data_IF_081538448277
#
_entry.id   IF_081538448277
#
_cell.length_a   1.000
_cell.length_b   1.000
_cell.length_c   1.000
_cell.angle_alpha   90.00
_cell.angle_beta   90.00
_cell.angle_gamma   90.00
#
_symmetry.space_group_name_H-M   'P 1'
#
loop_
_entity.id
_entity.type
_entity.pdbx_description
1 polymer ?
#
# COMPACT_ATOMS: atom_id res chain seq x y z
N UNK A 1 -3.97 15.14 4.73
CA UNK A 1 -4.92 13.62 4.42
C UNK A 1 -4.17 13.17 3.75
N UNK A 2 -4.75 11.70 4.08
CA UNK A 2 -3.70 10.64 3.13
C UNK A 2 -4.46 10.10 1.81
N UNK A 3 -3.48 10.06 1.20
CA UNK A 3 -3.86 9.60 -0.47
C UNK A 3 -4.44 8.32 -0.63
N UNK A 4 -4.77 7.40 0.51
CA UNK A 4 -5.12 6.19 0.52
C UNK A 4 -5.91 5.40 1.45
N UNK A 5 -7.08 4.53 1.26
CA UNK A 5 -7.48 4.47 2.93
C UNK A 5 -7.81 2.67 2.46
N UNK A 6 -7.60 2.34 3.53
CA UNK A 6 -7.73 0.91 3.93
C UNK A 6 -9.09 0.94 3.48
N UNK A 7 -9.73 0.33 2.99
CA UNK A 7 -11.22 -0.26 2.73
C UNK A 7 -11.94 -1.52 2.90
N UNK A 8 -12.12 -2.31 3.83
CA UNK A 8 -12.47 -3.39 4.01
C UNK A 8 -13.51 -3.62 3.44
N UNK A 9 -13.71 -4.64 2.69
CA UNK A 9 -15.02 -5.06 1.67
C UNK A 9 -15.40 -6.59 2.61
N UNK A 10 -16.51 -7.21 1.79
CA UNK A 10 -16.43 -8.24 2.66
C UNK A 10 -15.61 -9.41 1.98
N UNK A 11 -15.61 -10.37 2.84
CA UNK A 11 -14.08 -11.67 2.62
C UNK A 11 -14.89 -13.07 3.03
N UNK A 12 -16.02 -12.88 3.84
CA UNK A 12 -16.44 -14.28 4.59
C UNK A 12 -15.40 -14.22 6.01
N UNK A 13 -14.94 -13.28 6.21
CA UNK A 13 -14.19 -13.13 7.49
C UNK A 13 -14.49 -11.91 8.11
N UNK A 14 -14.63 -12.04 9.55
CA UNK A 14 -14.95 -11.08 10.46
C UNK A 14 -14.19 -9.22 9.87
N UNK A 15 -14.82 -8.60 9.57
CA UNK A 15 -14.16 -7.05 9.31
C UNK A 15 -13.17 -6.53 10.29
N UNK A 16 -12.83 -6.60 11.57
CA UNK A 16 -11.71 -6.37 12.17
C UNK A 16 -10.74 -6.90 11.77
N UNK A 17 -10.85 -8.24 12.01
CA UNK A 17 -9.71 -9.42 11.46
C UNK A 17 -9.10 -8.80 10.44
N UNK A 18 -9.70 -8.07 8.86
CA UNK A 18 -9.46 -8.17 7.92
C UNK A 18 -8.85 -6.69 8.19
N UNK A 19 -9.58 -5.84 8.32
CA UNK A 19 -8.82 -4.87 8.98
C UNK A 19 -7.12 -4.54 9.61
N UNK A 20 -7.37 -5.25 10.75
CA UNK A 20 -5.94 -5.55 11.49
C UNK A 20 -4.53 -5.92 10.42
N UNK A 21 -5.10 -7.08 9.49
CA UNK A 21 -4.57 -7.58 8.45
C UNK A 21 -3.69 -6.85 7.69
N UNK A 22 -4.49 -5.72 6.98
CA UNK A 22 -4.80 -4.79 5.94
C UNK A 22 -3.37 -3.78 6.47
N UNK A 23 -3.93 -3.36 8.07
CA UNK A 23 -3.03 -2.57 8.26
C UNK A 23 -1.35 -2.71 8.89
N UNK A 24 -1.11 -4.09 9.11
CA UNK A 24 -0.44 -4.52 8.95
C UNK A 24 0.54 -4.88 7.97
N UNK A 25 0.04 -5.21 6.92
CA UNK A 25 0.45 -5.60 5.21
C UNK A 25 1.06 -4.02 5.01
N UNK A 26 0.70 -2.91 4.85
CA UNK A 26 0.39 -1.46 4.76
C UNK A 26 1.87 -1.11 5.30
N UNK A 27 1.80 -1.25 6.85
CA UNK A 27 3.06 -0.93 7.75
C UNK A 27 4.45 -1.37 6.95
N UNK A 28 4.05 -3.00 7.13
CA UNK A 28 5.23 -4.29 6.06
C UNK A 28 5.79 -3.32 5.06
N UNK A 29 4.76 -3.36 3.94
CA UNK A 29 5.16 -2.64 2.93
C UNK A 29 5.93 -1.18 3.14
N UNK A 30 5.10 0.13 4.24
CA UNK A 30 5.64 0.98 4.47
C UNK A 30 7.31 1.22 4.62
N UNK A 31 7.51 -0.03 5.46
CA UNK A 31 8.84 0.56 6.04
C UNK A 31 9.97 -0.48 5.19
N UNK A 32 9.82 -0.72 3.83
CA UNK A 32 10.50 -1.76 3.17
C UNK A 32 11.03 -0.40 1.78
N UNK A 33 12.33 -0.43 1.12
CA UNK A 33 12.22 0.44 0.54
C UNK A 33 12.01 -0.02 -1.13
N UNK A 34 11.11 0.58 -1.93
CA UNK A 34 10.75 0.06 -2.98
C UNK A 34 11.40 -0.22 -4.08
N UNK A 35 12.06 -1.66 -4.68
CA UNK A 35 12.76 -2.05 -5.95
C UNK A 35 12.03 -1.39 -6.78
N UNK A 36 11.35 -1.22 -7.10
CA UNK A 36 10.89 -0.82 -8.65
C UNK A 36 10.94 0.96 -8.55
N UNK A 37 10.17 1.75 -7.86
CA UNK A 37 10.86 3.29 -8.11
C UNK A 37 11.83 4.07 -7.39
N UNK A 38 12.38 2.82 -6.10
CA UNK A 38 13.66 3.44 -5.41
C UNK A 38 13.18 4.45 -4.05
N UNK A 39 11.78 4.42 -4.03
CA UNK A 39 11.65 5.76 -3.16
C UNK A 39 12.22 4.84 -1.80
N UNK A 40 12.71 5.59 -0.70
CA UNK A 40 12.90 5.35 0.73
C UNK A 40 11.88 4.43 1.92
N UNK A 41 12.20 3.73 2.53
CA UNK A 41 11.01 3.03 3.22
C UNK A 41 10.45 4.86 3.88
N UNK A 42 8.98 4.29 4.19
CA UNK A 42 8.02 5.55 5.08
C UNK A 42 7.28 6.67 3.92
N UNK A 43 8.12 6.16 2.38
CA UNK A 43 7.17 7.53 1.61
C UNK A 43 6.40 6.08 0.62
N UNK A 44 5.11 6.77 -0.02
CA UNK A 44 4.56 6.44 -1.05
C UNK A 44 5.24 5.36 -2.21
N UNK A 45 4.71 5.38 -3.27
CA UNK A 45 5.33 4.48 -4.41
C UNK A 45 4.80 5.66 -5.43
N UNK A 46 5.70 5.72 -6.26
CA UNK A 46 5.22 6.99 -7.58
C UNK A 46 5.63 6.62 -8.80
N UNK A 47 4.62 6.59 -9.94
CA UNK A 47 4.55 6.39 -11.22
C UNK A 47 5.03 7.70 -12.21
N UNK A 48 6.10 7.70 -13.28
CA UNK A 48 6.34 8.66 -14.11
C UNK A 48 4.84 8.28 -15.51
N UNK A 49 4.42 9.71 -15.51
CA UNK A 49 3.23 9.34 -16.30
C UNK A 49 3.33 11.05 -17.31
N UNK A 50 3.20 10.87 -18.68
CA UNK A 50 3.76 12.41 -19.20
C UNK A 50 4.63 12.92 -18.80
N UNK A 51 5.64 12.55 -18.37
CA UNK A 51 6.86 13.33 -17.54
C UNK A 51 6.82 14.11 -16.34
N UNK A 52 5.71 13.53 -15.31
CA UNK A 52 5.56 14.00 -13.94
C UNK A 52 5.37 13.03 -13.47
N UNK A 53 5.74 13.13 -12.01
CA UNK A 53 5.78 12.24 -10.93
C UNK A 53 4.52 11.98 -10.01
N UNK A 54 3.79 11.03 -9.98
CA UNK A 54 2.25 10.81 -9.44
C UNK A 54 2.54 9.77 -8.35
N UNK A 55 1.87 10.13 -6.75
CA UNK A 55 1.37 9.11 -5.93
C UNK A 55 0.97 7.84 -6.49
N UNK A 56 1.32 6.90 -5.86
CA UNK A 56 1.02 5.55 -6.22
C UNK A 56 0.91 4.53 -5.63
N UNK A 57 -0.24 3.64 -5.06
CA UNK A 57 -0.14 2.62 -4.40
C UNK A 57 1.33 2.05 -4.16
N UNK A 58 1.90 0.98 -3.21
CA UNK A 58 3.42 0.27 -3.47
C UNK A 58 2.97 -0.84 -4.23
N UNK A 59 3.69 -0.51 -5.48
CA UNK A 59 4.36 -1.44 -6.20
C UNK A 59 4.20 -3.51 -5.78
N UNK A 60 3.84 -4.07 -6.71
CA UNK A 60 3.85 -5.63 -6.36
C UNK A 60 5.61 -5.61 -5.78
N UNK A 61 6.26 -5.42 -6.25
CA UNK A 61 7.40 -5.72 -6.09
C UNK A 61 8.10 -4.96 -4.48
N UNK A 62 7.54 -3.93 -4.22
CA UNK A 62 7.63 -3.39 -2.82
C UNK A 62 6.30 -4.30 -1.91
N UNK A 63 5.85 -5.18 -2.49
CA UNK A 63 4.43 -5.61 -1.45
C UNK A 63 5.50 -7.12 -0.69
N UNK A 64 6.19 -7.68 -2.36
CA UNK A 64 6.70 -8.75 -2.02
C UNK A 64 7.59 -8.58 -1.37
N UNK A 65 8.67 -7.99 -1.48
CA UNK A 65 9.79 -7.66 -0.70
C UNK A 65 9.35 -7.33 1.01
N UNK A 66 8.10 -7.04 1.17
CA UNK A 66 7.60 -6.82 2.54
C UNK A 66 7.12 -7.84 3.14
N UNK A 67 6.70 -9.15 2.20
CA UNK A 67 5.82 -10.10 2.49
C UNK A 67 4.23 -9.82 2.71
N UNK A 68 4.27 -8.99 2.31
CA UNK A 68 2.76 -8.43 2.34
C UNK A 68 1.39 -9.80 1.89
N UNK A 69 2.00 -10.62 0.21
CA UNK A 69 1.27 -11.83 0.52
C UNK A 69 0.87 -12.77 1.50
N UNK A 70 1.96 -12.94 1.95
CA UNK A 70 1.60 -13.84 2.98
C UNK A 70 1.06 -13.17 4.30
N UNK A 71 0.91 -12.16 4.59
CA UNK A 71 0.24 -11.54 5.63
C UNK A 71 -1.23 -11.57 5.33
N UNK A 72 -1.53 -11.13 4.08
CA UNK A 72 -3.23 -11.18 3.43
C UNK A 72 -4.11 -12.46 2.95
N UNK A 73 -2.84 -13.47 3.22
CA UNK A 73 -3.39 -14.74 2.23
C UNK A 73 -4.22 -15.42 3.08
N UNK A 74 -4.01 -15.29 4.82
CA UNK A 74 -5.11 -16.20 5.75
C UNK A 74 -6.56 -15.17 5.31
N UNK A 75 -7.06 -14.28 5.32
CA UNK A 75 -8.28 -13.55 4.99
C UNK A 75 -8.65 -13.65 3.53
N UNK A 76 -7.94 -14.13 2.69
CA UNK A 76 -8.35 -14.26 1.05
C UNK A 76 -7.87 -13.06 0.30
N UNK A 77 -6.92 -12.51 1.14
CA UNK A 77 -6.77 -11.30 -0.24
C UNK A 77 -5.09 -11.22 -0.74
N UNK A 78 -5.47 -11.36 -2.34
CA UNK A 78 -3.92 -11.86 -2.78
C UNK A 78 -2.72 -10.34 -3.03
N UNK A 79 -3.05 -9.18 -2.11
CA UNK A 79 -2.08 -8.00 -2.53
C UNK A 79 -3.37 -6.57 -2.13
N UNK A 80 -2.67 -5.41 -1.80
CA UNK A 80 -2.95 -4.03 -1.88
C UNK A 80 -3.81 -3.46 -2.09
N UNK A 81 -3.88 -4.02 -3.42
CA UNK A 81 -4.80 -3.40 -4.21
C UNK A 81 -6.40 -3.01 -3.80
N UNK A 82 -6.31 -3.68 -2.19
CA UNK A 82 -7.61 -3.16 -1.76
C UNK A 82 -7.75 -1.11 -1.06
N UNK A 83 -6.39 -0.86 -0.97
CA UNK A 83 -5.88 0.55 -0.73
C UNK A 83 -6.88 1.61 -1.82
N UNK A 84 -7.93 2.11 -1.36
CA UNK A 84 -8.97 2.88 -2.07
C UNK A 84 -7.67 4.55 -2.35
N UNK A 85 -7.60 4.89 -3.35
CA UNK A 85 -7.01 5.95 -3.49
C UNK A 85 -7.83 7.06 -4.31
N UNK A 86 -7.59 8.21 -3.43
CA UNK A 86 -8.73 9.61 -3.89
C UNK A 86 -8.32 10.23 -4.52
N UNK A 87 -7.92 10.11 -5.80
CA UNK A 87 -7.33 10.46 -6.54
C UNK A 87 -6.20 9.87 -7.19
N UNK A 88 -5.82 10.88 -8.28
CA UNK A 88 -4.28 11.45 -8.83
C UNK A 88 -3.76 12.67 -8.53
N UNK A 89 -2.45 11.96 -7.47
CA UNK A 89 -2.19 13.25 -6.76
C UNK A 89 -0.42 13.49 -7.11
N UNK A 90 0.10 14.59 -7.29
CA UNK A 90 1.07 14.59 -8.05
C UNK A 90 2.46 14.01 -6.66
N UNK A 91 3.64 13.95 -6.94
CA UNK A 91 4.78 13.20 -6.20
C UNK A 91 4.94 14.77 -5.10
N UNK A 92 4.81 14.67 -4.02
CA UNK A 92 5.55 15.65 -2.67
C UNK A 92 6.58 14.86 -2.15
N UNK A 93 7.14 13.78 -1.79
CA UNK A 93 7.82 12.59 -1.06
C UNK A 93 7.30 12.63 0.25
N UNK A 94 6.05 13.01 0.37
CA UNK A 94 5.54 12.95 1.92
C UNK A 94 5.84 11.60 2.25
N UNK A 95 5.92 11.51 3.48
CA UNK A 95 5.83 9.95 4.28
C UNK A 95 4.19 9.06 4.64
N UNK A 96 4.26 8.17 4.29
CA UNK A 96 3.91 7.44 4.64
C UNK A 96 3.12 7.62 6.15
N UNK A 97 1.91 7.77 6.73
CA UNK A 97 1.38 7.46 7.92
C UNK A 97 1.78 6.16 8.32
N UNK A 98 2.07 5.61 9.83
CA UNK A 98 1.64 4.29 10.12
C UNK A 98 0.12 4.23 10.57
N UNK A 99 -0.46 2.75 10.47
CA UNK A 99 -1.82 2.61 10.51
C UNK A 99 -2.21 1.80 10.91
#
# INVERSE_FOLDING_TARGET
MEYFTLAVKPTGHDPATVEAVLRRAWNACASVACPKCHVPPWQYCRNVTRGALYVTRYHRPRQDAAGAPALLAPVGIHGLRWAKGRGGFLWDDRRVPAV
#
